data_IF_244237061108
#
_entry.id   IF_244237061108
#
_cell.length_a   1.000
_cell.length_b   1.000
_cell.length_c   1.000
_cell.angle_alpha   90.00
_cell.angle_beta   90.00
_cell.angle_gamma   90.00
#
_symmetry.space_group_name_H-M   'P 1'
#
loop_
_entity.id
_entity.type
_entity.pdbx_description
1 polymer ?
#
# COMPACT_ATOMS: atom_id res chain seq x y z
N UNK A 1 -6.68 -5.86 -22.78
CA UNK A 1 -6.28 -4.15 -22.20
C UNK A 1 -6.39 -4.00 -21.15
N UNK A 2 -5.78 -3.02 -20.56
CA UNK A 2 -6.04 -2.51 -19.50
C UNK A 2 -7.33 -1.89 -19.21
N UNK A 3 -7.89 -1.93 -17.65
CA UNK A 3 -9.21 -1.46 -17.34
C UNK A 3 -8.49 0.23 -17.22
N UNK A 4 -8.91 1.43 -17.74
CA UNK A 4 -8.87 2.97 -17.38
C UNK A 4 -7.73 3.08 -16.11
N UNK A 5 -6.71 3.51 -16.09
CA UNK A 5 -5.93 3.78 -14.94
C UNK A 5 -5.19 2.07 -14.19
N UNK A 6 -5.34 1.15 -15.17
CA UNK A 6 -4.43 0.16 -15.23
C UNK A 6 -2.97 0.51 -14.32
N UNK A 7 -2.44 -0.05 -13.87
CA UNK A 7 -1.20 0.05 -13.67
C UNK A 7 -0.59 -1.42 -13.30
N UNK A 8 0.79 -1.66 -13.24
CA UNK A 8 1.33 -2.80 -13.02
C UNK A 8 2.54 -2.71 -11.63
N UNK A 9 2.96 -3.74 -11.07
CA UNK A 9 4.16 -3.47 -10.07
C UNK A 9 4.87 -4.70 -10.16
N UNK A 10 6.26 -4.84 -10.06
CA UNK A 10 7.10 -6.05 -9.81
C UNK A 10 5.97 -6.87 -8.53
N UNK A 11 5.64 -8.48 -8.77
CA UNK A 11 5.07 -8.77 -7.99
C UNK A 11 6.11 -10.46 -7.23
N UNK A 12 6.27 -10.29 -6.47
CA UNK A 12 7.06 -11.50 -6.23
C UNK A 12 6.78 -11.97 -4.32
N UNK A 13 6.81 -13.38 -4.12
CA UNK A 13 6.51 -13.50 -2.87
C UNK A 13 7.97 -14.29 -2.28
N UNK A 14 8.47 -13.94 -0.96
CA UNK A 14 9.76 -14.10 -0.09
C UNK A 14 10.96 -14.79 -1.77
N UNK A 15 11.19 -14.28 -2.67
CA UNK A 15 12.09 -14.40 -3.67
C UNK A 15 13.51 -13.62 -2.75
N UNK A 16 14.77 -14.77 -3.26
CA UNK A 16 15.86 -14.26 -2.39
C UNK A 16 16.82 -13.13 -2.78
N UNK A 17 16.50 -12.44 -4.15
CA UNK A 17 16.81 -11.04 -3.82
C UNK A 17 15.83 -10.16 -5.11
N UNK A 18 16.20 -9.22 -5.40
CA UNK A 18 15.73 -7.98 -6.15
C UNK A 18 15.49 -8.50 -7.72
N UNK A 19 16.94 -9.03 -8.50
CA UNK A 19 17.09 -9.87 -9.26
C UNK A 19 15.48 -10.68 -9.70
N UNK A 20 15.95 -11.57 -8.84
CA UNK A 20 14.89 -12.90 -8.73
C UNK A 20 13.38 -12.62 -8.67
N UNK A 21 13.34 -11.65 -8.12
CA UNK A 21 11.93 -11.16 -8.02
C UNK A 21 11.33 -10.57 -9.27
N UNK A 22 12.15 -8.95 -10.05
CA UNK A 22 11.95 -8.74 -11.07
C UNK A 22 11.84 -9.68 -12.41
N UNK A 23 12.87 -10.52 -12.29
CA UNK A 23 12.96 -11.59 -13.46
C UNK A 23 11.96 -12.41 -13.77
N UNK A 24 11.24 -13.07 -13.00
CA UNK A 24 10.43 -13.53 -12.69
C UNK A 24 8.79 -13.03 -12.82
N UNK A 25 9.12 -12.25 -12.44
CA UNK A 25 7.47 -11.39 -11.93
C UNK A 25 6.59 -11.31 -13.33
N UNK A 26 5.19 -11.83 -13.37
CA UNK A 26 4.49 -11.47 -14.24
C UNK A 26 4.22 -10.39 -14.72
N UNK A 27 4.48 -10.32 -15.98
CA UNK A 27 3.70 -8.94 -16.96
C UNK A 27 2.03 -8.94 -16.80
N UNK A 28 1.50 -9.06 -15.88
CA UNK A 28 0.21 -8.62 -15.64
C UNK A 28 -0.36 -7.52 -14.77
N UNK A 29 -1.53 -6.72 -14.97
CA UNK A 29 -2.37 -5.42 -14.49
C UNK A 29 -2.69 -5.92 -12.99
N UNK A 30 -2.24 -4.86 -12.28
CA UNK A 30 -3.00 -4.88 -10.28
C UNK A 30 -3.83 -4.76 -10.84
N UNK A 31 -5.05 -5.89 -10.05
CA UNK A 31 -6.59 -5.42 -9.51
C UNK A 31 -6.97 -4.13 -9.03
N UNK A 32 -7.85 -4.19 -9.54
CA UNK A 32 -8.73 -2.71 -9.41
C UNK A 32 -8.95 -2.41 -8.21
N UNK A 33 -9.23 -3.14 -7.30
CA UNK A 33 -9.10 -2.57 -5.46
C UNK A 33 -7.72 -2.17 -5.03
N UNK A 34 -6.59 -1.77 -6.02
CA UNK A 34 -5.02 -2.14 -5.26
C UNK A 34 -4.69 -0.31 -6.05
N UNK A 35 -3.74 0.37 -5.71
CA UNK A 35 -3.57 1.55 -6.03
C UNK A 35 -2.12 1.64 -5.98
N UNK A 36 -1.10 1.00 -5.23
CA UNK A 36 -0.04 1.00 -5.08
C UNK A 36 1.21 -0.07 -5.28
N UNK A 37 2.15 -0.18 -5.49
CA UNK A 37 3.44 -1.04 -5.72
C UNK A 37 4.48 -0.76 -4.49
N UNK A 38 3.63 -2.01 -3.46
CA UNK A 38 4.39 -2.31 -1.76
C UNK A 38 5.92 -3.39 -2.27
N UNK A 39 6.29 -3.00 -1.35
CA UNK A 39 8.16 -3.89 -1.73
C UNK A 39 8.44 -3.67 0.16
N UNK A 40 8.29 -4.99 0.59
CA UNK A 40 9.22 -5.42 1.36
C UNK A 40 10.36 -6.31 1.68
N UNK A 41 11.49 -6.06 2.18
CA UNK A 41 13.18 -6.10 1.49
C UNK A 41 13.52 -6.86 3.22
N UNK A 42 13.35 -7.80 3.68
CA UNK A 42 14.49 -8.40 4.72
C UNK A 42 15.54 -8.63 4.41
N UNK A 43 16.30 -7.92 5.19
CA UNK A 43 18.03 -8.44 4.88
C UNK A 43 18.82 -8.60 6.24
N UNK A 44 20.26 -8.91 5.68
CA UNK A 44 20.96 -8.87 7.38
C UNK A 44 21.44 -7.53 7.45
N UNK A 45 21.90 -7.47 8.73
CA UNK A 45 22.50 -6.31 9.22
C UNK A 45 23.70 -5.66 8.41
N UNK A 46 24.46 -6.83 7.78
CA UNK A 46 25.18 -6.86 6.31
C UNK A 46 24.83 -6.30 5.48
N UNK A 47 24.07 -6.12 5.28
CA UNK A 47 22.94 -5.57 3.68
C UNK A 47 22.74 -6.73 2.57
N UNK A 48 23.07 -7.42 3.28
CA UNK A 48 22.65 -8.78 2.44
C UNK A 48 20.90 -9.31 1.69
N UNK A 49 20.55 -9.49 1.15
CA UNK A 49 19.18 -9.37 0.72
C UNK A 49 18.84 -11.23 1.35
N UNK A 50 17.92 -11.40 2.50
CA UNK A 50 17.28 -12.35 3.03
C UNK A 50 15.84 -13.12 2.17
N UNK A 51 15.34 -11.67 1.70
CA UNK A 51 14.07 -12.13 0.88
C UNK A 51 13.04 -10.68 0.84
N UNK A 52 13.17 -10.95 -0.99
CA UNK A 52 12.19 -9.56 -1.32
C UNK A 52 10.73 -10.16 -1.58
N UNK A 53 9.70 -8.93 -1.00
CA UNK A 53 7.95 -9.56 -1.17
C UNK A 53 7.60 -7.93 -1.83
N UNK A 54 7.24 -8.26 -3.29
CA UNK A 54 6.60 -7.15 -3.91
C UNK A 54 5.05 -7.48 -4.26
N UNK A 55 3.82 -6.38 -4.36
CA UNK A 55 2.29 -6.68 -4.24
C UNK A 55 2.22 -5.57 -5.15
N UNK A 56 0.83 -5.74 -5.22
CA UNK A 56 -0.11 -4.26 -5.44
C UNK A 56 -1.01 -4.27 -4.44
N UNK A 57 -1.50 -3.22 -4.01
CA UNK A 57 -2.05 -3.15 -2.72
C UNK A 57 -2.70 -1.94 -2.58
N UNK A 58 -3.76 -2.04 -1.63
CA UNK A 58 -4.12 -0.91 -1.56
C UNK A 58 -3.67 0.01 -0.19
N UNK A 59 -4.25 1.40 -0.08
CA UNK A 59 -3.89 2.22 0.61
C UNK A 59 -3.11 1.92 2.33
N UNK A 60 -4.15 0.85 2.86
CA UNK A 60 -3.91 0.68 4.21
C UNK A 60 -2.83 -0.48 4.31
N UNK A 61 -2.35 -0.75 3.37
CA UNK A 61 -0.83 -1.59 3.70
C UNK A 61 0.47 -0.44 3.30
N UNK A 62 0.05 0.45 3.02
CA UNK A 62 1.56 1.21 2.46
C UNK A 62 1.17 2.40 3.79
N UNK A 63 0.40 2.67 4.92
CA UNK A 63 0.14 3.45 5.67
C UNK A 63 1.39 2.97 7.04
N UNK A 64 2.00 1.65 6.71
CA UNK A 64 3.27 1.54 7.65
C UNK A 64 4.39 1.23 6.72
N UNK A 65 5.16 2.54 6.23
CA UNK A 65 6.36 2.33 5.57
C UNK A 65 7.64 2.43 6.77
N UNK A 66 8.72 2.23 6.42
CA UNK A 66 9.90 2.27 7.26
C UNK A 66 10.95 1.05 7.48
N UNK A 67 12.20 1.17 8.07
CA UNK A 67 12.74 -0.26 9.03
C UNK A 67 12.53 -0.38 10.26
N UNK A 68 12.45 -1.50 10.42
CA UNK A 68 12.13 -2.32 11.88
C UNK A 68 13.76 -3.17 12.19
N UNK A 69 14.27 -2.74 13.08
CA UNK A 69 15.16 -4.29 13.15
C UNK A 69 14.80 -5.26 14.08
N UNK A 70 14.52 -6.36 13.84
CA UNK A 70 14.42 -7.44 14.47
C UNK A 70 15.50 -8.24 15.61
N UNK A 71 15.72 -7.60 16.58
CA UNK A 71 17.02 -7.78 17.21
C UNK A 71 17.32 -9.18 17.94
N UNK A 72 16.18 -10.19 17.82
CA UNK A 72 15.78 -11.49 18.02
C UNK A 72 16.57 -12.18 16.85
N UNK A 73 17.25 -11.99 15.81
CA UNK A 73 17.65 -12.48 14.58
C UNK A 73 18.73 -12.16 13.99
N UNK A 74 18.94 -10.90 14.31
CA UNK A 74 19.54 -10.62 13.99
C UNK A 74 20.04 -9.87 12.09
N UNK A 75 18.33 -9.51 12.11
CA UNK A 75 17.90 -8.92 10.78
C UNK A 75 17.68 -7.85 10.55
N UNK A 76 16.65 -7.32 9.28
CA UNK A 76 16.35 -5.46 9.21
C UNK A 76 15.33 -5.75 8.23
N UNK A 77 14.17 -5.35 8.55
CA UNK A 77 12.88 -5.44 7.77
C UNK A 77 12.55 -3.72 7.40
N UNK A 78 12.96 -3.11 5.98
CA UNK A 78 12.23 -2.31 5.30
C UNK A 78 11.38 -2.46 4.15
N UNK A 79 10.06 -1.49 4.39
CA UNK A 79 9.23 -1.18 3.52
C UNK A 79 8.81 -0.14 3.54
N UNK A 80 8.67 0.06 1.62
CA UNK A 80 7.83 1.40 0.96
C UNK A 80 6.90 0.80 0.14
N UNK A 81 6.48 2.03 0.19
CA UNK A 81 5.05 1.93 -1.21
C UNK A 81 5.46 3.18 -2.30
N UNK A 82 5.30 2.86 -3.72
CA UNK A 82 5.07 3.69 -4.43
C UNK A 82 3.52 3.58 -5.31
N UNK A 83 3.40 5.45 -5.48
CA UNK A 83 2.39 5.41 -6.50
C UNK A 83 3.21 4.98 -8.29
N UNK A 84 2.59 4.57 -9.02
CA UNK A 84 3.04 4.77 -10.61
C UNK A 84 3.28 3.29 -11.45
N UNK A 85 3.26 2.92 -12.33
CA UNK A 85 3.29 1.65 -13.22
C UNK A 85 4.88 1.74 -13.30
N UNK A 86 5.11 0.37 -12.74
CA UNK A 86 6.18 -0.59 -11.96
C UNK A 86 7.33 0.41 -11.64
N UNK A 87 6.60 1.10 -10.64
CA UNK A 87 7.60 1.83 -9.70
C UNK A 87 8.87 1.29 -8.80
N UNK A 88 8.15 0.18 -8.31
CA UNK A 88 8.57 -0.69 -7.03
C UNK A 88 9.96 -1.53 -7.51
N UNK A 89 10.63 -1.09 -8.91
CA UNK A 89 12.09 -1.36 -9.44
C UNK A 89 12.85 -2.02 -8.39
N UNK A 90 13.20 -0.72 -7.67
CA UNK A 90 14.21 -0.94 -6.32
C UNK A 90 13.81 -1.54 -5.20
N UNK A 91 14.63 -1.40 -4.29
CA UNK A 91 14.19 -2.47 -2.95
C UNK A 91 14.50 -1.17 -2.40
N UNK A 92 13.82 -1.09 -1.17
CA UNK A 92 13.89 -0.34 0.49
C UNK A 92 15.66 -0.38 1.04
N UNK A 93 16.04 -0.27 1.65
CA UNK A 93 17.47 -0.58 2.40
C UNK A 93 17.67 0.28 3.50
N UNK A 94 17.54 1.32 4.31
CA UNK A 94 17.47 2.51 4.54
C UNK A 94 16.01 3.39 5.10
N UNK A 95 15.15 4.17 6.23
CA UNK A 95 14.26 4.62 6.59
C UNK A 95 14.51 5.96 5.29
N UNK A 96 15.21 6.35 4.76
CA UNK A 96 15.32 7.26 3.34
C UNK A 96 14.33 6.85 2.09
N UNK A 97 14.85 5.38 2.29
CA UNK A 97 14.27 5.03 1.24
C UNK A 97 12.91 4.06 1.23
N UNK A 98 13.09 3.81 2.68
CA UNK A 98 11.44 3.03 3.03
C UNK A 98 10.49 3.88 3.56
N UNK A 99 10.28 4.75 2.45
CA UNK A 99 8.86 5.67 2.34
C UNK A 99 7.72 5.40 1.42
N UNK A 100 6.56 6.08 1.95
CA UNK A 100 5.22 5.74 1.03
C UNK A 100 5.44 7.21 0.41
N UNK A 101 6.11 6.92 -1.45
CA UNK A 101 5.96 7.88 -2.00
C UNK A 101 4.71 8.07 -3.22
N UNK A 102 3.71 8.70 -3.19
CA UNK A 102 2.62 8.93 -3.66
C UNK A 102 2.43 10.49 -4.49
N UNK A 103 1.85 10.55 -5.71
CA UNK A 103 1.46 11.61 -5.94
C UNK A 103 0.45 12.12 -5.67
N UNK A 104 -0.61 11.33 -5.57
CA UNK A 104 -2.48 11.51 -5.29
C UNK A 104 -2.17 11.50 -3.82
N UNK A 105 -3.43 13.05 -3.84
CA UNK A 105 -3.39 12.66 -1.89
C UNK A 105 -4.35 11.98 -1.78
N UNK A 106 -3.68 11.43 -0.37
CA UNK A 106 -4.15 10.05 0.53
C UNK A 106 -5.42 10.51 0.94
N UNK A 107 -5.81 11.56 1.09
CA UNK A 107 -6.87 11.98 1.56
C UNK A 107 -8.15 11.97 1.05
N UNK A 108 -8.70 10.73 1.02
CA UNK A 108 -10.30 10.62 0.24
C UNK A 108 -10.86 10.35 1.52
N UNK A 109 -11.16 11.49 2.19
CA UNK A 109 -12.87 11.31 2.66
C UNK A 109 -13.49 10.79 1.72
N UNK A 110 -13.93 9.68 1.97
CA UNK A 110 -15.50 9.29 0.90
C UNK A 110 -16.44 9.80 1.94
N UNK A 111 -16.68 11.33 2.38
CA UNK A 111 -17.70 12.16 2.71
C UNK A 111 -18.96 11.34 1.99
N UNK A 112 -19.51 10.69 2.31
CA UNK A 112 -21.14 10.60 1.78
C UNK A 112 -21.71 11.06 2.59
N UNK A 113 -22.39 12.65 1.91
CA UNK A 113 -23.19 12.96 2.41
C UNK A 113 -24.80 12.49 2.97
N UNK A 114 -24.29 11.11 3.59
CA UNK A 114 -25.59 10.68 3.69
C UNK A 114 -25.56 10.16 5.27
N UNK A 115 -25.89 10.70 6.17
CA UNK A 115 -26.10 10.58 7.69
C UNK A 115 -26.55 12.16 8.09
N UNK A 116 -26.80 13.16 7.61
CA UNK A 116 -27.55 14.55 7.94
C UNK A 116 -29.25 14.81 7.82
N UNK A 117 -29.81 13.38 6.82
CA UNK A 117 -31.05 14.04 6.36
C UNK A 117 -31.80 13.09 7.70
N UNK A 118 -31.65 11.94 8.39
CA UNK A 118 -32.07 11.23 8.90
C UNK A 118 -32.74 11.57 10.59
N UNK A 119 -31.98 12.68 11.24
CA UNK A 119 -31.64 13.52 12.12
C UNK A 119 -33.03 14.12 12.35
N UNK A 120 -33.25 14.86 10.98
CA UNK A 120 -34.32 16.36 11.44
C UNK A 120 -35.48 15.30 10.73
N UNK A 121 -35.61 14.22 10.47
CA UNK A 121 -37.39 13.95 10.44
C UNK A 121 -37.79 13.31 11.48
N UNK A 122 -36.87 12.49 12.92
CA UNK A 122 -37.40 12.38 14.28
C UNK A 122 -38.03 13.35 15.08
N UNK A 123 -37.47 14.97 14.39
CA UNK A 123 -37.90 15.64 15.97
C UNK A 123 -39.28 16.51 14.91
N UNK A 124 -39.26 16.55 13.89
CA UNK A 124 -40.89 16.58 13.11
C UNK A 124 -42.26 16.08 13.41
N UNK A 125 -41.76 14.67 13.93
CA UNK A 125 -43.16 13.63 14.22
C UNK A 125 -43.56 13.90 15.93
N UNK A 126 -42.39 14.60 16.52
CA UNK A 126 -42.56 14.34 18.12
C UNK A 126 -43.23 15.88 18.38
N UNK A 127 -43.22 17.12 17.20
CA UNK A 127 -43.93 18.20 17.50
C UNK A 127 -45.26 18.03 16.83
N UNK A 128 -45.66 17.09 16.16
CA UNK A 128 -47.02 17.16 15.39
C UNK A 128 -47.93 16.31 16.86
N UNK A 129 -47.48 15.31 17.41
CA UNK A 129 -48.09 14.44 17.87
C UNK A 129 -48.59 15.78 19.20
N UNK A 130 -48.19 16.71 19.79
CA UNK A 130 -48.66 17.75 20.63
C UNK A 130 -49.26 18.67 20.53
N UNK A 131 -49.92 18.93 19.43
CA UNK A 131 -50.89 19.99 18.80
C UNK A 131 -52.47 19.09 18.77
#
# INVERSE_FOLDING_TARGET
TPYPGGFKCFTCEKAADNYECNRWAPDIFCPRETRYCYTQHTMEVTGNSISVTKRCVPLEECLSTGCRDSEHEGHKVCTSCCEGNICNLPLPRNETDATFATTSPINQTNGHPHCMSVIVSCLWVWLGLTL
#
